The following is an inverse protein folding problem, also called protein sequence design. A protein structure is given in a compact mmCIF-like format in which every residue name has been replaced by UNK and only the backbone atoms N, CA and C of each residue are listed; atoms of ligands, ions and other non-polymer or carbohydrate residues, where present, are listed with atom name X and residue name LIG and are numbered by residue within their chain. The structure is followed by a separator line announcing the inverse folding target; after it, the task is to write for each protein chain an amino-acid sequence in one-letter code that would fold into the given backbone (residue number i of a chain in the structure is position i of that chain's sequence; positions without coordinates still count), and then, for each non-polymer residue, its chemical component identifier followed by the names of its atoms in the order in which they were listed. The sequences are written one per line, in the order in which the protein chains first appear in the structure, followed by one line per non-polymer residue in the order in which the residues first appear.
data_IF_383447343669
#
_entry.id   IF_383447343669
#
_cell.length_a   1.000
_cell.length_b   1.000
_cell.length_c   1.000
_cell.angle_alpha   90.00
_cell.angle_beta   90.00
_cell.angle_gamma   90.00
#
_symmetry.space_group_name_H-M   'P 1'
#
loop_
_entity.id
_entity.type
_entity.pdbx_description
1 polymer ?
#
# COMPACT_ATOMS: atom_id res chain seq x y z
N UNK A 1 7.34 -4.45 14.68
CA UNK A 1 7.83 -4.94 13.07
C UNK A 1 6.59 -5.62 12.34
N UNK A 2 6.04 -5.15 10.97
CA UNK A 2 5.26 -5.06 10.16
C UNK A 2 5.47 -5.78 8.86
N UNK A 3 4.89 -6.78 8.21
CA UNK A 3 5.23 -7.02 6.89
C UNK A 3 4.75 -6.68 5.79
N UNK A 4 5.17 -6.11 5.20
CA UNK A 4 4.82 -4.64 3.57
C UNK A 4 4.57 -5.69 2.59
N UNK A 5 3.94 -6.72 2.09
CA UNK A 5 4.17 -7.66 0.70
C UNK A 5 3.98 -6.16 -0.22
N UNK A 6 4.20 -6.13 -1.36
CA UNK A 6 4.20 -5.72 -2.82
C UNK A 6 3.22 -6.97 -3.73
N UNK A 7 1.55 -6.50 -3.50
CA UNK A 7 1.06 -7.48 -4.53
C UNK A 7 0.56 -6.85 -5.57
N UNK A 8 -0.18 -6.71 -6.48
CA UNK A 8 -1.02 -6.16 -7.45
C UNK A 8 -1.41 -7.60 -8.84
N UNK A 9 -2.12 -6.91 -9.95
CA UNK A 9 -2.06 -8.05 -11.06
C UNK A 9 -1.59 -7.45 -12.12
N UNK A 10 -1.04 -9.33 -12.95
CA UNK A 10 -0.52 -9.08 -13.41
C UNK A 10 -1.10 -9.01 -14.95
N UNK A 11 -0.56 -9.25 -16.37
CA UNK A 11 -0.87 -9.30 -17.27
C UNK A 11 -2.22 -10.41 -18.03
N UNK A 12 -2.05 -11.26 -17.18
CA UNK A 12 -3.16 -12.63 -17.19
C UNK A 12 -4.52 -12.23 -16.40
N UNK A 13 -4.36 -10.84 -15.21
CA UNK A 13 -5.29 -10.35 -15.25
C UNK A 13 -5.68 -11.21 -13.19
N UNK A 14 -4.19 -11.91 -13.22
CA UNK A 14 -4.44 -12.32 -11.81
C UNK A 14 -3.63 -11.29 -10.54
N UNK A 15 -4.30 -11.83 -9.28
CA UNK A 15 -3.45 -11.54 -8.48
C UNK A 15 -2.30 -12.23 -7.98
N UNK A 16 -0.99 -11.45 -7.85
CA UNK A 16 0.21 -11.97 -8.06
C UNK A 16 0.67 -10.94 -6.68
N UNK A 17 1.86 -11.43 -5.73
CA UNK A 17 2.71 -11.08 -4.71
C UNK A 17 3.80 -10.59 -5.78
N UNK A 18 4.42 -9.25 -6.01
CA UNK A 18 5.69 -9.82 -6.56
C UNK A 18 7.17 -9.59 -5.76
N UNK A 19 6.71 -8.79 -4.57
CA UNK A 19 7.91 -8.92 -3.82
C UNK A 19 7.30 -8.87 -2.45
N UNK A 20 8.04 -9.50 -1.37
CA UNK A 20 7.64 -9.55 -0.10
C UNK A 20 7.83 -7.79 0.43
N UNK A 21 8.70 -7.11 0.05
CA UNK A 21 8.75 -5.53 0.22
C UNK A 21 9.48 -5.40 1.45
N UNK A 22 9.09 -5.90 2.75
CA UNK A 22 10.11 -5.82 3.63
C UNK A 22 9.55 -5.91 4.89
N UNK A 23 10.12 -6.27 6.14
CA UNK A 23 9.88 -6.15 7.65
C UNK A 23 10.18 -4.36 8.04
N UNK A 24 9.16 -3.93 7.98
CA UNK A 24 9.51 -2.87 9.07
C UNK A 24 9.46 -2.61 10.44
N UNK A 25 10.65 -1.68 10.79
CA UNK A 25 10.83 -1.66 12.14
C UNK A 25 9.91 -0.89 12.76
N UNK A 26 9.58 0.16 11.53
CA UNK A 26 8.93 1.61 12.13
C UNK A 26 8.35 1.73 10.87
N UNK A 27 7.06 2.28 11.03
CA UNK A 27 6.03 3.16 10.20
C UNK A 27 6.28 4.35 9.65
N UNK A 28 6.90 5.06 9.18
CA UNK A 28 7.45 6.07 9.04
C UNK A 28 8.14 6.81 7.63
N UNK A 29 8.13 7.92 7.30
CA UNK A 29 8.55 8.60 6.30
C UNK A 29 9.98 7.74 5.28
N UNK A 30 11.05 8.00 6.81
CA UNK A 30 12.12 7.46 5.78
C UNK A 30 12.07 6.02 5.43
N UNK A 31 11.58 5.00 6.39
CA UNK A 31 11.19 3.48 6.10
C UNK A 31 10.55 3.38 5.21
N UNK A 32 9.47 4.00 4.60
CA UNK A 32 8.59 3.99 3.36
C UNK A 32 9.03 4.43 2.27
N UNK A 33 9.77 5.31 2.11
CA UNK A 33 10.90 6.39 0.88
C UNK A 33 12.07 4.99 0.60
N UNK A 34 12.38 4.33 1.75
CA UNK A 34 13.42 3.56 1.34
C UNK A 34 13.33 2.41 0.74
N UNK A 35 11.69 1.74 1.07
CA UNK A 35 11.05 0.56 0.71
C UNK A 35 10.78 1.02 -0.92
N UNK A 36 9.69 1.91 -1.33
CA UNK A 36 9.37 2.74 -2.73
C UNK A 36 10.59 2.25 -3.55
N UNK A 37 11.93 3.23 -3.03
CA UNK A 37 12.88 3.14 -3.58
C UNK A 37 13.81 2.39 -4.06
N UNK A 38 13.53 0.96 -3.13
CA UNK A 38 14.16 -0.40 -3.56
C UNK A 38 13.03 -0.72 -4.51
N UNK A 39 11.64 -1.08 -4.03
CA UNK A 39 10.79 -1.06 -5.10
C UNK A 39 11.06 -0.81 -6.70
N UNK A 40 11.32 0.57 -6.85
CA UNK A 40 11.35 0.93 -7.95
C UNK A 40 12.91 0.75 -8.58
N UNK A 41 14.07 0.47 -7.88
CA UNK A 41 15.23 -0.17 -8.20
C UNK A 41 15.33 -1.34 -8.98
N UNK A 42 14.38 -2.29 -8.40
CA UNK A 42 14.34 -3.89 -8.99
C UNK A 42 13.13 -4.06 -9.77
N UNK A 43 12.38 -2.86 -10.21
CA UNK A 43 11.23 -2.74 -10.89
C UNK A 43 11.72 -2.16 -11.89
N UNK A 44 12.40 -1.31 -12.15
CA UNK A 44 12.92 -0.33 -13.43
C UNK A 44 11.72 0.92 -13.17
N UNK A 45 10.40 0.49 -12.93
CA UNK A 45 9.54 1.61 -13.70
C UNK A 45 8.97 1.90 -12.09
N UNK A 46 7.96 3.19 -11.78
CA UNK A 46 6.78 3.12 -11.27
C UNK A 46 5.38 2.20 -11.54
N UNK A 47 4.48 2.31 -10.35
CA UNK A 47 3.14 1.39 -10.63
C UNK A 47 2.36 2.80 -11.06
N UNK A 48 1.88 2.53 -12.05
CA UNK A 48 0.60 3.96 -12.32
C UNK A 48 -0.29 3.94 -11.59
N UNK A 49 -1.25 3.21 -10.49
CA UNK A 49 -1.75 3.01 -9.67
C UNK A 49 -0.32 2.35 -8.67
N UNK A 50 -1.37 2.93 -7.00
CA UNK A 50 -1.01 1.93 -5.88
C UNK A 50 -1.76 2.10 -4.73
N UNK A 51 -2.64 1.02 -4.30
CA UNK A 51 -3.59 1.05 -3.14
C UNK A 51 -2.88 0.44 -2.13
N UNK A 52 -2.92 1.39 -0.73
CA UNK A 52 -2.24 1.24 0.62
C UNK A 52 -3.45 1.67 1.59
N UNK A 53 -3.20 0.95 2.85
CA UNK A 53 -3.99 1.78 3.65
C UNK A 53 -3.90 3.15 4.17
N UNK A 54 -4.31 3.78 5.08
CA UNK A 54 -4.30 5.02 5.28
C UNK A 54 -3.19 5.40 6.10
N UNK A 55 -2.23 5.68 6.03
CA UNK A 55 -1.22 6.04 6.56
C UNK A 55 -0.21 7.73 6.08
N UNK A 56 0.23 8.37 6.97
CA UNK A 56 0.23 9.95 6.16
C UNK A 56 1.73 9.67 5.85
N UNK A 57 2.42 8.54 6.59
CA UNK A 57 3.54 8.83 6.63
C UNK A 57 3.76 8.11 5.02
N UNK A 58 2.97 7.19 4.58
CA UNK A 58 3.05 6.23 3.33
C UNK A 58 2.53 7.47 2.55
N UNK A 59 1.72 7.80 2.46
CA UNK A 59 1.11 8.89 1.17
C UNK A 59 2.27 9.82 1.41
N UNK A 60 2.85 10.40 1.72
CA UNK A 60 4.49 11.55 1.74
C UNK A 60 4.91 10.50 0.73
N UNK A 61 5.85 9.28 1.51
CA UNK A 61 6.66 8.56 0.35
C UNK A 61 6.46 8.53 -0.66
N UNK A 62 5.00 7.78 -1.03
CA UNK A 62 4.64 7.55 -2.31
C UNK A 62 4.77 9.05 -3.08
N UNK A 63 4.44 10.06 -2.68
CA UNK A 63 4.44 10.82 -3.39
C UNK A 63 5.83 11.46 -3.76
N UNK A 64 6.83 11.04 -2.90
CA UNK A 64 8.62 11.50 -3.16
C UNK A 64 9.13 10.27 -4.10
N UNK A 65 8.76 9.46 -3.95
CA UNK A 65 9.23 8.20 -5.05
C UNK A 65 8.46 7.96 -5.87
N UNK A 66 6.96 8.23 -6.30
CA UNK A 66 6.36 7.91 -7.22
C UNK A 66 5.03 9.09 -7.33
N UNK A 67 6.10 10.23 -7.82
CA UNK A 67 5.31 11.43 -8.02
C UNK A 67 3.78 11.57 -9.29
N UNK A 68 4.37 10.42 -10.19
CA UNK A 68 3.14 10.21 -10.98
C UNK A 68 2.12 9.33 -10.65
N UNK A 69 2.54 8.37 -9.90
CA UNK A 69 2.02 7.14 -9.73
C UNK A 69 0.20 7.66 -8.89
N UNK A 70 -0.67 7.41 -8.91
CA UNK A 70 -1.96 7.60 -8.65
C UNK A 70 -1.94 6.48 -7.26
N UNK A 71 -2.58 7.62 -6.23
CA UNK A 71 -2.41 6.92 -4.94
C UNK A 71 -4.01 6.92 -4.83
N UNK A 72 -4.49 5.15 -4.12
CA UNK A 72 -5.76 5.21 -3.83
C UNK A 72 -5.67 4.44 -2.10
N UNK A 73 -6.72 4.74 -1.40
CA UNK A 73 -6.93 3.83 -0.41
C UNK A 73 -7.71 2.94 -0.35
N UNK A 74 -7.18 1.73 -0.05
CA UNK A 74 -7.76 0.36 0.03
C UNK A 74 -8.97 0.19 0.64
N UNK A 75 -10.18 -0.16 0.04
CA UNK A 75 -11.90 0.05 0.34
C UNK A 75 -11.76 -1.07 1.16
N UNK A 76 -10.97 -2.46 1.31
CA UNK A 76 -11.10 -3.31 2.26
C UNK A 76 -10.30 -2.75 3.75
N UNK A 77 -9.02 -2.25 3.38
CA UNK A 77 -8.87 -1.50 4.80
C UNK A 77 -9.75 -0.47 5.32
N UNK A 78 -10.54 0.07 4.52
CA UNK A 78 -11.86 1.13 4.80
C UNK A 78 -13.08 0.54 5.50
N UNK A 79 -13.30 -0.45 4.66
CA UNK A 79 -14.50 -1.18 5.50
C UNK A 79 -14.20 -1.84 6.77
N UNK A 80 -13.35 -2.52 6.95
CA UNK A 80 -12.40 -2.87 8.15
C UNK A 80 -12.49 -2.13 9.20
N UNK A 81 -12.10 -1.03 8.89
CA UNK A 81 -12.13 -0.15 9.76
C UNK A 81 -13.26 0.32 10.16
N UNK A 82 -14.45 0.86 9.05
CA UNK A 82 -14.99 1.45 9.88
C UNK A 82 -16.22 0.24 10.35
N UNK A 83 -16.40 -0.78 10.11
CA UNK A 83 -17.03 -2.08 10.76
C UNK A 83 -16.48 -1.80 12.30
N UNK A 84 -15.39 -1.84 12.61
CA UNK A 84 -15.10 -2.00 13.71
C UNK A 84 -15.65 -0.36 14.52
N UNK A 85 -15.55 0.99 14.00
CA UNK A 85 -15.70 1.82 14.58
C UNK A 85 -17.11 2.13 14.64
N UNK A 86 -18.25 1.62 14.14
CA UNK A 86 -19.16 2.40 13.36
C UNK A 86 -20.16 0.80 13.96
N UNK A 87 -21.04 0.68 15.15
CA UNK A 87 -21.21 -0.70 15.31
C UNK A 87 -22.32 -1.15 14.73
N UNK A 88 -22.44 -2.40 14.35
CA UNK A 88 -23.31 -3.39 13.75
C UNK A 88 -24.40 -3.05 12.88
N UNK A 89 -24.82 -1.67 12.67
CA UNK A 89 -25.72 -1.84 11.52
C UNK A 89 -24.92 -1.92 10.28
N UNK A 90 -24.22 -1.59 9.98
CA UNK A 90 -23.62 -1.65 8.65
C UNK A 90 -23.22 -2.94 8.14
N UNK A 91 -22.95 -3.60 9.01
CA UNK A 91 -22.45 -5.03 9.08
C UNK A 91 -23.88 -6.30 8.67
N UNK A 92 -24.49 -5.71 8.43
CA UNK A 92 -26.06 -6.72 8.47
C UNK A 92 -26.67 -6.18 6.95
N UNK A 93 -26.10 -5.56 6.12
CA UNK A 93 -26.28 -5.65 4.74
C UNK A 93 -25.30 -6.18 3.52
#
# INVERSE_FOLDING_TARGET
MVFTPFTGVDNHRRCVTFAAGGLLRREDVPSYRWLFNRFLDVMGHAPQCITTDQDASMAIAILEAFPKTIHRLCMWHITNKITTKVDNELAKD
#
